data_IF_909788294844
#
_entry.id   IF_909788294844
#
_cell.length_a   1.000
_cell.length_b   1.000
_cell.length_c   1.000
_cell.angle_alpha   90.00
_cell.angle_beta   90.00
_cell.angle_gamma   90.00
#
_symmetry.space_group_name_H-M   'P 1'
#
loop_
_entity.id
_entity.type
_entity.pdbx_description
1 polymer ?
#
# COMPACT_ATOMS: atom_id res chain seq x y z
N UNK A 1 -21.61 -35.10 0.19
CA UNK A 1 -22.52 -34.61 -0.40
C UNK A 1 -22.29 -32.90 -0.39
N UNK A 2 -22.11 -32.41 -1.61
CA UNK A 2 -22.07 -30.91 -1.52
C UNK A 2 -23.48 -30.38 -1.70
N UNK A 3 -24.24 -30.37 -0.48
CA UNK A 3 -25.36 -29.36 -0.87
C UNK A 3 -25.59 -28.08 -1.65
N UNK A 4 -25.66 -28.32 -2.55
CA UNK A 4 -25.80 -26.82 -3.49
C UNK A 4 -26.55 -25.89 -3.35
N UNK A 5 -25.98 -24.57 -2.65
CA UNK A 5 -26.67 -23.25 -2.62
C UNK A 5 -27.54 -22.59 -3.87
N UNK A 6 -28.44 -23.15 -4.14
CA UNK A 6 -29.31 -22.36 -4.60
C UNK A 6 -29.77 -20.81 -4.46
N UNK A 7 -28.71 -20.12 -5.01
CA UNK A 7 -29.22 -18.76 -5.16
C UNK A 7 -30.57 -18.43 -5.49
N UNK A 8 -31.43 -17.93 -4.62
CA UNK A 8 -32.29 -17.44 -5.13
C UNK A 8 -32.38 -16.19 -5.95
N UNK A 9 -32.83 -16.40 -7.39
CA UNK A 9 -33.11 -14.81 -7.85
C UNK A 9 -32.39 -14.21 -8.22
N UNK A 10 -31.96 -13.96 -9.52
CA UNK A 10 -31.01 -12.36 -9.73
C UNK A 10 -31.68 -11.21 -9.58
N UNK A 11 -32.63 -11.44 -9.91
CA UNK A 11 -33.41 -10.11 -9.95
C UNK A 11 -33.32 -9.12 -8.56
N UNK A 12 -33.65 -9.76 -7.42
CA UNK A 12 -33.27 -8.93 -5.93
C UNK A 12 -31.78 -8.69 -5.70
N UNK A 13 -30.26 -9.91 -6.28
CA UNK A 13 -29.27 -9.74 -6.00
C UNK A 13 -28.70 -8.38 -6.36
N UNK A 14 -29.07 -7.99 -7.76
CA UNK A 14 -28.34 -6.28 -8.20
C UNK A 14 -28.61 -5.46 -6.79
N UNK A 15 -30.26 -5.04 -6.80
CA UNK A 15 -30.25 -3.91 -5.88
C UNK A 15 -29.62 -4.01 -4.32
N UNK A 16 -29.37 -5.32 -3.58
CA UNK A 16 -28.57 -5.56 -2.87
C UNK A 16 -26.79 -5.95 -2.83
N UNK A 17 -26.64 -5.86 -3.78
CA UNK A 17 -25.35 -5.70 -3.93
C UNK A 17 -24.62 -4.37 -4.65
N UNK A 18 -25.62 -3.77 -5.33
CA UNK A 18 -24.86 -2.10 -5.25
C UNK A 18 -25.27 -1.24 -3.75
N UNK A 19 -25.69 -1.67 -2.90
CA UNK A 19 -26.04 -1.06 -1.65
C UNK A 19 -24.69 -1.42 -0.69
N UNK A 20 -24.41 -3.02 -1.10
CA UNK A 20 -23.55 -3.65 -0.20
C UNK A 20 -21.71 -2.75 -0.62
N UNK A 21 -21.68 -2.77 -1.82
CA UNK A 21 -20.71 -2.44 -2.77
C UNK A 21 -20.11 -0.79 -2.05
N UNK A 22 -21.96 0.27 -2.31
CA UNK A 22 -21.64 1.53 -2.46
C UNK A 22 -21.18 1.87 -0.47
N UNK A 23 -21.25 0.97 0.31
CA UNK A 23 -21.08 0.84 1.67
C UNK A 23 -19.54 0.63 1.99
N UNK A 24 -19.20 -0.83 1.61
CA UNK A 24 -18.14 -1.15 1.55
C UNK A 24 -16.96 0.19 0.63
N UNK A 25 -17.36 1.04 -0.57
CA UNK A 25 -16.02 1.77 -1.14
C UNK A 25 -16.40 2.97 0.29
N UNK A 26 -17.13 3.35 0.72
CA UNK A 26 -16.85 4.10 1.27
C UNK A 26 -15.86 4.25 3.10
N UNK A 27 -15.87 3.24 3.37
CA UNK A 27 -14.83 2.59 3.95
C UNK A 27 -13.35 2.30 3.93
N UNK A 28 -13.59 1.59 2.77
CA UNK A 28 -12.43 1.17 2.31
C UNK A 28 -11.12 2.32 2.11
N UNK A 29 -11.73 3.95 1.27
CA UNK A 29 -11.32 4.89 1.09
C UNK A 29 -10.07 5.55 2.28
N UNK A 30 -11.11 5.92 3.65
CA UNK A 30 -10.46 6.36 4.64
C UNK A 30 -9.72 5.64 5.22
N UNK A 31 -9.20 3.94 5.30
CA UNK A 31 -8.40 3.34 5.63
C UNK A 31 -7.17 3.13 5.79
N UNK A 32 -6.41 3.52 6.76
CA UNK A 32 -5.03 3.55 6.64
C UNK A 32 -4.05 4.75 5.97
N UNK A 33 -3.25 5.51 6.90
CA UNK A 33 -2.34 6.17 7.15
C UNK A 33 -0.94 6.04 5.87
N UNK A 34 -0.78 4.96 6.04
CA UNK A 34 -0.11 4.10 4.66
C UNK A 34 -0.48 4.18 3.41
N UNK A 35 -1.62 3.95 2.53
CA UNK A 35 -2.36 4.24 1.73
C UNK A 35 -2.11 5.44 1.05
N UNK A 36 -2.08 6.67 1.44
CA UNK A 36 -1.37 8.13 1.17
C UNK A 36 -0.45 8.21 1.06
N UNK A 37 1.09 7.50 1.72
CA UNK A 37 2.40 7.54 1.43
C UNK A 37 2.69 6.72 0.28
N UNK A 38 2.17 5.64 0.11
CA UNK A 38 2.39 5.24 -1.49
C UNK A 38 2.15 5.62 -2.79
N UNK A 39 2.84 5.47 -3.65
CA UNK A 39 2.36 5.64 -4.90
C UNK A 39 1.57 4.86 -5.69
N UNK A 40 0.16 4.93 -6.20
CA UNK A 40 -0.09 4.08 -7.21
C UNK A 40 -0.07 3.83 -8.41
N UNK A 41 -0.08 2.74 -9.08
CA UNK A 41 -0.22 1.98 -10.59
C UNK A 41 -1.28 1.96 -11.05
N UNK A 42 -1.94 2.46 -11.69
CA UNK A 42 -2.88 1.36 -12.95
C UNK A 42 -2.52 -0.22 -13.59
N UNK A 43 -2.86 -1.12 -13.22
CA UNK A 43 -2.38 -1.95 -14.14
C UNK A 43 -3.34 -2.16 -15.55
N UNK A 44 -2.63 -2.35 -16.54
CA UNK A 44 -3.72 -2.08 -17.65
C UNK A 44 -4.23 -3.49 -17.98
N UNK A 45 -5.64 -3.04 -18.52
CA UNK A 45 -6.25 -4.32 -19.30
C UNK A 45 -5.87 -5.68 -20.21
N UNK A 46 -5.66 -6.72 -19.25
CA UNK A 46 -4.81 -7.75 -19.60
C UNK A 46 -3.85 -7.50 -19.23
N UNK A 47 -3.03 -7.66 -18.41
CA UNK A 47 -1.81 -7.01 -17.90
C UNK A 47 -1.97 -7.99 -16.73
N UNK A 48 -0.84 -9.26 -16.05
CA UNK A 48 -0.71 -9.29 -14.80
C UNK A 48 0.02 -8.61 -13.66
N UNK A 49 0.61 -8.00 -14.37
CA UNK A 49 1.87 -6.97 -13.72
C UNK A 49 1.92 -5.69 -14.38
N UNK A 50 2.75 -4.71 -13.30
CA UNK A 50 3.57 -3.24 -14.12
C UNK A 50 4.61 -3.49 -13.68
N UNK A 51 5.38 -3.12 -14.70
CA UNK A 51 6.95 -2.72 -15.10
C UNK A 51 7.34 -1.49 -14.22
N UNK A 52 7.89 -0.95 -13.31
CA UNK A 52 8.59 0.18 -12.84
C UNK A 52 9.84 0.35 -13.18
N UNK A 53 10.00 1.55 -14.16
CA UNK A 53 11.64 1.35 -14.23
C UNK A 53 12.18 2.10 -13.05
N UNK A 54 13.40 1.84 -12.91
CA UNK A 54 14.03 2.88 -11.63
C UNK A 54 15.17 3.50 -12.17
N UNK A 55 15.31 4.28 -12.62
CA UNK A 55 16.62 5.17 -13.01
C UNK A 55 17.69 5.12 -12.42
N UNK A 56 18.84 4.75 -13.08
CA UNK A 56 20.11 5.03 -11.50
C UNK A 56 20.41 6.75 -11.76
N UNK A 57 21.32 7.35 -10.88
CA UNK A 57 22.15 8.27 -10.63
C UNK A 57 23.13 8.20 -11.79
N UNK A 58 23.55 9.41 -12.47
CA UNK A 58 25.11 9.67 -12.93
C UNK A 58 25.39 10.69 -12.13
N UNK A 59 26.43 10.87 -12.09
CA UNK A 59 27.64 12.10 -11.14
C UNK A 59 28.05 12.89 -12.37
N UNK A 60 27.59 14.03 -12.01
CA UNK A 60 28.71 15.24 -12.78
C UNK A 60 29.96 15.07 -12.40
N UNK A 61 31.27 15.14 -13.25
CA UNK A 61 32.66 14.87 -13.15
C UNK A 61 33.08 16.49 -13.64
N UNK A 62 33.84 17.24 -12.90
CA UNK A 62 34.79 18.38 -13.85
C UNK A 62 35.55 18.08 -14.66
N UNK A 63 35.57 19.10 -15.61
CA UNK A 63 36.03 19.06 -16.88
C UNK A 63 37.04 20.30 -16.93
N UNK A 64 38.03 19.70 -17.45
CA UNK A 64 39.61 20.27 -17.18
C UNK A 64 39.59 20.62 -18.84
N UNK A 65 40.10 21.61 -19.15
CA UNK A 65 40.09 22.75 -20.57
C UNK A 65 41.12 21.88 -21.08
N UNK A 66 40.83 21.76 -22.33
CA UNK A 66 42.09 20.68 -23.50
C UNK A 66 42.05 19.45 -23.15
N UNK A 67 40.72 18.59 -22.51
CA UNK A 67 41.05 17.12 -22.49
C UNK A 67 39.44 16.84 -22.69
N UNK A 68 39.59 15.68 -23.76
CA UNK A 68 38.61 15.07 -24.39
C UNK A 68 37.69 14.04 -23.25
N UNK A 69 36.40 14.31 -22.85
CA UNK A 69 35.67 13.03 -22.60
C UNK A 69 35.42 11.87 -22.75
N UNK A 70 36.94 11.07 -22.36
CA UNK A 70 36.74 9.93 -22.94
C UNK A 70 36.01 9.10 -22.60
N UNK A 71 35.50 9.27 -21.39
CA UNK A 71 34.68 7.93 -20.68
C UNK A 71 33.07 8.15 -20.52
N UNK A 72 32.12 8.26 -21.58
CA UNK A 72 30.53 9.11 -21.39
C UNK A 72 30.19 7.72 -20.10
N UNK A 73 29.36 8.24 -19.36
CA UNK A 73 28.62 7.57 -18.27
C UNK A 73 27.12 6.76 -18.64
N UNK A 74 26.96 5.97 -18.46
CA UNK A 74 25.97 4.83 -19.53
C UNK A 74 24.96 4.96 -18.12
N UNK A 75 23.77 5.58 -19.01
CA UNK A 75 22.90 5.48 -18.18
C UNK A 75 22.07 3.88 -17.56
N UNK A 76 21.64 3.88 -16.34
CA UNK A 76 21.24 2.84 -15.87
C UNK A 76 20.14 2.28 -15.20
N UNK A 77 19.14 1.41 -15.41
CA UNK A 77 17.98 1.24 -15.50
C UNK A 77 17.28 -0.24 -14.66
N UNK A 78 17.09 -0.35 -13.51
CA UNK A 78 16.14 -1.49 -12.47
C UNK A 78 15.05 -1.26 -13.33
N UNK A 79 14.27 -2.35 -13.48
CA UNK A 79 13.28 -2.34 -13.60
C UNK A 79 12.95 -3.57 -12.47
N UNK A 80 11.36 -2.61 -11.99
CA UNK A 80 10.76 -3.51 -10.76
C UNK A 80 9.61 -4.38 -10.94
N UNK A 81 9.10 -5.40 -10.82
CA UNK A 81 8.00 -5.65 -11.13
C UNK A 81 6.86 -5.80 -9.75
N UNK A 82 5.97 -4.92 -10.26
CA UNK A 82 4.62 -5.45 -9.39
C UNK A 82 3.66 -6.00 -9.80
N UNK A 83 3.38 -7.48 -8.92
CA UNK A 83 2.18 -8.17 -9.18
C UNK A 83 1.01 -8.05 -8.86
N UNK A 84 0.00 -8.13 -9.48
CA UNK A 84 -1.74 -8.06 -8.25
C UNK A 84 -1.89 -9.18 -7.48
N UNK A 85 -2.41 -9.01 -6.58
CA UNK A 85 -3.49 -10.39 -5.64
C UNK A 85 -4.68 -10.10 -5.29
N UNK A 86 -5.63 -11.17 -5.50
CA UNK A 86 -6.60 -10.97 -5.98
C UNK A 86 -7.17 -11.14 -3.92
N UNK A 87 -7.81 -10.73 -3.17
CA UNK A 87 -8.90 -11.26 -1.93
C UNK A 87 -9.73 -10.83 -1.76
N UNK A 88 -10.50 -11.89 -1.43
CA UNK A 88 -12.14 -11.94 -1.23
C UNK A 88 -12.79 -11.71 0.25
N UNK A 89 -13.99 -11.49 0.61
CA UNK A 89 -14.29 -11.78 1.80
C UNK A 89 -15.95 -12.01 1.64
N UNK A 90 -15.87 -13.57 1.77
CA UNK A 90 -17.71 -14.27 1.80
C UNK A 90 -18.52 -13.84 3.23
N UNK A 91 -19.50 -13.21 3.02
CA UNK A 91 -20.94 -13.14 4.37
C UNK A 91 -22.05 -13.84 3.72
N UNK A 92 -22.47 -14.63 4.61
CA UNK A 92 -23.56 -14.85 4.44
C UNK A 92 -24.56 -14.27 5.24
N UNK A 93 -25.87 -13.40 4.76
CA UNK A 93 -27.27 -13.35 5.10
C UNK A 93 -28.14 -14.26 4.94
N UNK A 94 -28.91 -14.67 5.38
CA UNK A 94 -30.37 -15.20 5.29
C UNK A 94 -31.56 -14.26 5.56
N UNK A 95 -32.51 -14.65 4.49
CA UNK A 95 -33.21 -14.02 4.59
C UNK A 95 -34.57 -13.60 5.64
N UNK A 96 -34.32 -14.27 6.50
CA UNK A 96 -34.74 -14.81 8.07
C UNK A 96 -34.25 -13.20 8.69
N UNK A 97 -32.68 -13.09 8.68
CA UNK A 97 -32.26 -12.11 9.22
C UNK A 97 -32.80 -10.78 8.68
N UNK A 98 -32.96 -10.75 7.45
CA UNK A 98 -33.16 -9.45 6.60
C UNK A 98 -34.70 -9.10 6.56
N UNK A 99 -35.21 -9.68 7.48
CA UNK A 99 -37.35 -9.90 7.22
C UNK A 99 -37.10 -9.29 9.05
N UNK A 100 -36.34 -10.04 9.61
CA UNK A 100 -37.01 -10.01 11.53
C UNK A 100 -36.16 -8.91 11.79
N UNK A 101 -34.82 -8.01 11.13
CA UNK A 101 -34.69 -7.26 11.82
C UNK A 101 -34.94 -5.53 11.34
N UNK A 102 -35.00 -4.77 11.80
CA UNK A 102 -35.50 -3.20 12.15
C UNK A 102 -34.55 -2.58 11.53
N UNK A 103 -32.84 -2.67 11.40
CA UNK A 103 -31.86 -2.00 10.96
C UNK A 103 -31.37 -2.93 9.15
N UNK A 104 -30.80 -1.79 8.43
CA UNK A 104 -30.27 -2.15 7.04
C UNK A 104 -28.91 -2.56 7.12
N UNK A 105 -29.08 -4.13 7.11
CA UNK A 105 -28.10 -5.69 7.63
C UNK A 105 -26.94 -5.04 6.42
N UNK A 106 -27.93 -5.21 5.43
CA UNK A 106 -26.83 -5.01 4.23
C UNK A 106 -26.03 -3.52 4.07
N UNK A 107 -26.71 -2.70 4.38
CA UNK A 107 -25.45 -1.78 4.43
C UNK A 107 -24.17 -1.55 5.62
N UNK A 108 -24.72 -2.57 6.59
CA UNK A 108 -23.30 -2.27 8.33
C UNK A 108 -22.98 -4.12 7.75
N UNK A 109 -23.29 -4.98 6.64
CA UNK A 109 -22.39 -6.04 6.18
C UNK A 109 -21.61 -5.33 5.37
N UNK A 110 -21.57 -4.50 4.61
CA UNK A 110 -20.87 -3.72 3.79
C UNK A 110 -19.65 -2.80 4.01
N UNK A 111 -20.40 -2.08 5.01
CA UNK A 111 -19.09 -1.30 6.19
C UNK A 111 -18.21 -2.25 6.90
N UNK A 112 -18.77 -3.52 7.34
CA UNK A 112 -17.76 -4.33 8.01
C UNK A 112 -16.57 -5.11 6.81
N UNK A 113 -17.40 -5.28 5.74
CA UNK A 113 -16.66 -5.95 4.54
C UNK A 113 -15.62 -4.81 4.21
N UNK A 114 -15.91 -3.31 4.01
CA UNK A 114 -15.01 -2.63 3.95
C UNK A 114 -14.02 -2.40 4.90
N UNK A 115 -14.27 -2.28 5.87
CA UNK A 115 -13.51 -2.24 7.04
C UNK A 115 -12.54 -2.96 7.74
N UNK A 116 -12.81 -4.52 6.77
CA UNK A 116 -11.82 -5.80 6.53
C UNK A 116 -10.84 -5.52 5.57
N UNK A 117 -11.45 -5.32 4.44
CA UNK A 117 -10.45 -4.71 3.22
C UNK A 117 -9.31 -3.51 3.56
N UNK A 118 -10.14 -2.59 4.18
CA UNK A 118 -9.08 -1.34 4.52
C UNK A 118 -8.02 -1.98 5.49
N UNK A 119 -8.59 -2.93 6.32
CA UNK A 119 -7.62 -3.26 7.30
C UNK A 119 -6.42 -4.23 6.35
N UNK A 120 -6.92 -4.72 5.49
CA UNK A 120 -5.76 -5.98 5.09
C UNK A 120 -5.22 -5.30 4.56
N UNK A 121 -5.42 -4.32 3.20
CA UNK A 121 -4.26 -3.22 2.58
C UNK A 121 -3.33 -2.57 3.72
N UNK A 122 -3.86 -1.86 4.41
CA UNK A 122 -2.81 -1.52 5.36
C UNK A 122 -1.70 -2.20 6.17
N UNK A 123 -2.48 -3.97 6.37
CA UNK A 123 -1.61 -4.93 6.87
C UNK A 123 -0.53 -5.47 5.50
N UNK A 124 -1.03 -4.84 4.50
CA UNK A 124 0.36 -5.89 3.40
C UNK A 124 1.06 -4.41 3.18
N UNK A 125 0.44 -3.40 3.08
CA UNK A 125 1.53 -2.05 2.95
C UNK A 125 2.83 -2.12 4.25
N UNK A 126 2.13 -2.22 5.28
CA UNK A 126 3.01 -2.63 6.62
C UNK A 126 4.16 -3.23 6.87
N UNK A 127 4.01 -4.45 6.19
CA UNK A 127 4.30 -6.08 6.26
C UNK A 127 5.47 -5.41 4.99
N UNK A 128 5.99 -4.56 3.92
CA UNK A 128 6.39 -4.29 3.15
C UNK A 128 8.05 -3.50 4.04
N UNK A 129 7.28 -2.66 4.91
CA UNK A 129 8.46 -2.39 5.54
C UNK A 129 9.92 -3.04 6.49
N UNK A 130 9.30 -4.62 6.72
CA UNK A 130 10.33 -5.20 7.04
C UNK A 130 11.46 -5.52 6.20
N UNK A 131 11.16 -5.69 4.74
CA UNK A 131 11.93 -5.81 3.98
C UNK A 131 12.78 -5.08 3.67
N UNK A 132 13.15 -3.61 4.32
CA UNK A 132 14.23 -2.53 4.16
C UNK A 132 15.68 -2.93 4.82
N UNK A 133 16.16 -2.83 3.78
CA UNK A 133 17.58 -3.27 4.25
C UNK A 133 18.16 -2.71 5.69
N UNK A 134 17.63 -1.06 5.53
CA UNK A 134 18.60 -0.74 7.33
C UNK A 134 16.94 -0.25 8.03
N UNK A 135 17.46 -0.31 8.66
CA UNK A 135 17.21 0.04 10.54
C UNK A 135 17.59 0.87 10.97
N UNK A 136 16.70 1.16 12.22
CA UNK A 136 17.56 2.05 13.17
C UNK A 136 16.72 1.85 14.44
N UNK A 137 17.92 1.69 15.56
CA UNK A 137 17.50 1.09 16.44
C UNK A 137 17.42 -0.39 16.90
N UNK A 138 16.49 -0.27 17.76
CA UNK A 138 17.28 -2.17 18.68
C UNK A 138 15.60 -2.94 18.60
N UNK A 139 15.15 -3.98 18.84
CA UNK A 139 14.10 -4.25 18.46
C UNK A 139 13.72 -4.25 19.84
N UNK A 140 12.42 -4.19 20.29
CA UNK A 140 12.35 -4.27 21.89
C UNK A 140 12.97 -2.68 22.59
N UNK A 141 13.36 -1.67 22.08
CA UNK A 141 13.79 -0.07 22.62
C UNK A 141 12.72 0.55 22.54
N UNK A 142 12.56 1.67 22.81
CA UNK A 142 11.88 2.89 23.09
C UNK A 142 12.14 3.68 21.77
N UNK A 143 11.30 4.08 21.06
CA UNK A 143 11.54 5.55 20.33
C UNK A 143 12.18 6.63 20.81
N UNK A 144 13.13 6.93 20.52
CA UNK A 144 13.82 8.42 20.69
C UNK A 144 13.81 9.47 19.66
N UNK A 145 14.39 10.44 20.07
CA UNK A 145 13.96 11.53 19.14
C UNK A 145 15.24 11.50 17.97
N UNK A 146 16.37 10.73 18.71
CA UNK A 146 17.74 10.42 17.87
C UNK A 146 17.42 9.34 16.82
N UNK A 147 16.62 8.16 17.33
CA UNK A 147 16.40 7.67 16.27
C UNK A 147 15.62 8.04 15.15
N UNK A 148 14.65 9.14 14.94
CA UNK A 148 13.99 9.86 14.52
C UNK A 148 14.55 10.42 13.68
N UNK A 149 15.32 11.54 14.12
CA UNK A 149 16.55 12.16 13.73
C UNK A 149 17.43 11.47 12.75
N UNK A 150 17.93 10.77 12.88
CA UNK A 150 19.05 9.63 12.20
C UNK A 150 18.48 8.82 11.18
N UNK A 151 17.30 8.40 11.28
CA UNK A 151 15.98 7.82 10.06
C UNK A 151 16.05 9.30 9.12
N UNK A 152 15.48 10.23 9.83
CA UNK A 152 15.93 11.34 8.66
C UNK A 152 16.50 11.78 7.99
N UNK A 153 18.06 11.83 8.72
CA UNK A 153 19.41 12.13 8.24
C UNK A 153 19.54 11.25 7.44
N UNK A 154 19.17 9.32 7.17
CA UNK A 154 19.97 8.98 7.09
C UNK A 154 19.29 8.54 5.48
N UNK A 155 17.70 9.12 5.30
CA UNK A 155 16.62 9.20 3.85
C UNK A 155 17.58 10.25 3.58
N UNK A 156 18.11 11.74 3.69
CA UNK A 156 18.27 12.53 3.44
C UNK A 156 19.85 12.71 2.83
N UNK A 157 20.78 12.02 3.27
CA UNK A 157 22.34 12.05 3.15
C UNK A 157 22.27 10.57 1.90
N UNK A 158 23.39 10.97 1.19
CA UNK A 158 23.68 10.43 -0.08
C UNK A 158 24.46 9.17 0.36
N UNK A 159 23.86 7.98 1.28
CA UNK A 159 24.51 7.00 1.89
C UNK A 159 24.36 5.44 0.59
N UNK A 160 22.90 6.01 -0.58
CA UNK A 160 22.55 4.91 -1.37
C UNK A 160 23.65 5.29 -2.77
N UNK A 161 24.95 5.09 -3.37
CA UNK A 161 24.67 5.61 -4.59
C UNK A 161 24.41 5.70 -5.86
N UNK A 162 23.35 4.69 -5.53
CA UNK A 162 22.48 3.71 -6.73
C UNK A 162 21.35 5.01 -7.16
N UNK A 163 20.75 5.58 -6.15
CA UNK A 163 19.23 6.04 -5.99
C UNK A 163 19.38 7.46 -5.11
N UNK A 164 20.18 8.17 -4.94
CA UNK A 164 20.86 9.29 -4.94
C UNK A 164 19.75 9.65 -3.24
N UNK A 165 19.73 10.87 -2.88
CA UNK A 165 18.76 11.57 -1.71
C UNK A 165 17.46 11.60 -2.03
N UNK A 166 16.68 11.18 -0.81
CA UNK A 166 15.25 11.31 -0.90
C UNK A 166 14.87 12.90 -0.94
N UNK A 167 14.24 12.99 -2.61
CA UNK A 167 13.47 14.48 -2.55
C UNK A 167 12.42 14.54 -1.64
N UNK A 168 12.46 15.90 -1.55
CA UNK A 168 11.26 16.67 -0.43
C UNK A 168 11.04 16.11 1.43
N UNK A 169 10.16 16.00 1.43
CA UNK A 169 9.44 15.88 2.97
C UNK A 169 9.79 14.50 3.47
N UNK A 170 10.27 14.32 4.67
CA UNK A 170 10.05 13.24 5.09
C UNK A 170 9.24 12.97 5.99
N UNK A 171 8.17 11.64 5.58
CA UNK A 171 6.82 11.22 6.40
C UNK A 171 7.33 9.88 7.18
N UNK A 172 6.40 9.96 8.12
CA UNK A 172 6.38 8.27 8.90
C UNK A 172 5.09 7.88 9.34
N UNK A 173 5.27 6.35 9.41
CA UNK A 173 4.00 6.18 10.32
C UNK A 173 4.40 5.34 11.31
N UNK A 174 3.54 6.06 12.58
CA UNK A 174 4.28 5.01 14.22
C UNK A 174 2.96 4.47 14.53
N UNK A 175 3.22 3.76 15.09
CA UNK A 175 2.16 2.89 16.41
C UNK A 175 1.81 4.06 17.14
N UNK A 176 0.21 4.22 17.90
CA UNK A 176 -0.31 4.94 18.87
C UNK A 176 0.45 4.75 20.30
N UNK A 177 1.32 3.85 20.32
CA UNK A 177 2.16 3.56 21.78
C UNK A 177 3.33 4.36 21.50
N UNK A 178 3.75 4.24 20.15
CA UNK A 178 4.72 4.85 20.08
C UNK A 178 5.41 6.26 20.28
N UNK A 179 3.80 7.27 19.98
CA UNK A 179 3.66 8.54 20.26
C UNK A 179 3.93 8.79 21.63
N UNK A 180 3.04 7.92 22.50
CA UNK A 180 2.86 8.27 24.08
C UNK A 180 4.07 8.12 24.82
N UNK A 181 5.15 7.18 24.64
CA UNK A 181 6.66 7.30 24.93
C UNK A 181 7.39 8.86 25.38
#
# INVERSE_FOLDING_TARGET
MATGLTLSSSSNLSSVSSTVIASAISQIEPAGPTNQLVSRYDIPQGAKQVDIPIWGRNNAAALTEGVDIATPQQLSVTIKNVTSSEHDILVFVSDRLTRQNNEDILAHVGEVQGGALGRLLESDLTTLFDGFSNSIGAAGSYLTYYHVAGAVSYLKTDNNASYGMAPGTASGVFHPEQIRA
#
